data_IF_194755197403
#
_entry.id   IF_194755197403
#
_cell.length_a   1.000
_cell.length_b   1.000
_cell.length_c   1.000
_cell.angle_alpha   90.00
_cell.angle_beta   90.00
_cell.angle_gamma   90.00
#
_symmetry.space_group_name_H-M   'P 1'
#
loop_
_entity.id
_entity.type
_entity.pdbx_description
1 polymer ?
#
# COMPACT_ATOMS: atom_id res chain seq x y z
N UNK A 1 -9.72 -1.76 -7.50
CA UNK A 1 -10.02 -1.52 -9.00
C UNK A 1 -10.15 0.31 -9.03
N UNK A 2 -9.57 0.79 -9.64
CA UNK A 2 -9.72 2.36 -10.07
C UNK A 2 -10.21 2.46 -11.38
N UNK A 3 -11.41 3.40 -11.93
CA UNK A 3 -12.10 3.46 -13.24
C UNK A 3 -11.62 4.99 -13.51
N UNK A 4 -11.23 5.51 -14.57
CA UNK A 4 -11.42 7.08 -14.65
C UNK A 4 -11.46 6.89 -16.34
N UNK A 5 -12.57 8.02 -16.66
CA UNK A 5 -12.58 8.71 -17.49
C UNK A 5 -11.20 9.48 -18.50
N UNK A 6 -10.95 8.79 -19.19
CA UNK A 6 -9.62 9.73 -19.98
C UNK A 6 -10.01 9.76 -21.40
N UNK A 7 -11.69 9.84 -21.87
CA UNK A 7 -11.43 10.00 -23.55
C UNK A 7 -11.05 11.08 -24.03
N UNK A 8 -10.52 10.73 -25.28
CA UNK A 8 -9.45 12.04 -25.80
C UNK A 8 -8.18 11.95 -25.29
N UNK A 9 -8.14 11.01 -24.48
CA UNK A 9 -6.16 10.77 -24.50
C UNK A 9 -5.78 9.05 -24.91
N UNK A 10 -5.05 9.82 -25.81
CA UNK A 10 -3.95 7.88 -26.31
C UNK A 10 -3.37 7.91 -24.87
N UNK A 11 -2.40 6.28 -25.22
CA UNK A 11 -1.64 5.73 -24.06
C UNK A 11 -0.45 6.51 -23.84
N UNK A 12 -0.16 7.47 -25.22
CA UNK A 12 1.38 8.01 -25.16
C UNK A 12 1.19 9.45 -24.19
N UNK A 13 -0.25 9.66 -23.81
CA UNK A 13 -0.69 11.00 -23.54
C UNK A 13 -0.71 11.00 -22.35
N UNK A 14 -0.85 9.48 -21.52
CA UNK A 14 -1.18 9.11 -20.10
C UNK A 14 0.16 8.87 -19.75
N UNK A 15 0.10 9.47 -18.10
CA UNK A 15 1.18 8.73 -17.39
C UNK A 15 0.88 8.46 -16.12
N UNK A 16 0.97 7.17 -15.29
CA UNK A 16 0.86 6.80 -14.33
C UNK A 16 1.96 6.37 -13.23
N UNK A 17 2.06 7.20 -12.32
CA UNK A 17 2.97 6.62 -11.27
C UNK A 17 2.49 6.87 -10.23
N UNK A 18 3.33 5.62 -9.55
CA UNK A 18 2.97 5.24 -7.95
C UNK A 18 4.22 5.35 -7.17
N UNK A 19 4.14 6.21 -5.99
CA UNK A 19 5.35 6.47 -5.03
C UNK A 19 4.82 7.03 -3.96
N UNK A 20 4.61 5.80 -2.65
CA UNK A 20 4.83 5.96 -0.93
C UNK A 20 3.55 6.48 -1.00
N UNK A 21 2.61 5.38 -1.37
CA UNK A 21 1.20 5.26 -1.39
C UNK A 21 0.39 5.97 -1.86
N UNK A 22 0.68 6.58 -2.91
CA UNK A 22 0.33 7.65 -3.56
C UNK A 22 0.49 7.36 -5.17
N UNK A 23 -0.99 7.04 -5.50
CA UNK A 23 -0.80 6.88 -7.39
C UNK A 23 -1.65 8.19 -8.09
N UNK A 24 -0.56 8.22 -8.89
CA UNK A 24 -0.75 9.58 -10.10
C UNK A 24 -0.87 9.38 -11.44
N UNK A 25 -2.13 9.72 -11.84
CA UNK A 25 -2.03 9.70 -12.98
C UNK A 25 -2.96 11.05 -13.73
N UNK A 26 -2.00 11.34 -14.55
CA UNK A 26 -1.41 12.14 -15.28
C UNK A 26 -2.12 12.38 -16.73
N UNK A 27 -3.06 13.22 -17.30
CA UNK A 27 -2.80 13.12 -18.63
C UNK A 27 -2.48 14.91 -19.32
N UNK A 28 -1.69 14.58 -20.26
CA UNK A 28 -0.81 15.83 -21.01
C UNK A 28 -1.33 15.63 -22.04
N UNK A 29 -2.28 16.29 -23.11
CA UNK A 29 -2.08 16.37 -25.02
C UNK A 29 -1.19 17.86 -25.05
N UNK A 30 -0.56 16.76 -26.22
CA UNK A 30 0.10 17.92 -26.56
C UNK A 30 -0.93 18.92 -27.44
N UNK A 31 -0.78 20.30 -27.34
CA UNK A 31 -1.51 21.01 -28.10
C UNK A 31 -0.99 20.86 -29.50
N UNK A 32 -1.93 20.96 -30.33
CA UNK A 32 -1.97 20.44 -31.99
C UNK A 32 -2.59 22.04 -32.22
N UNK A 33 -1.94 22.77 -33.46
CA UNK A 33 -2.16 23.87 -33.60
C UNK A 33 -3.41 23.74 -33.85
N UNK A 34 -3.91 25.27 -33.64
CA UNK A 34 -5.60 25.59 -33.76
C UNK A 34 -6.12 25.86 -35.39
N UNK A 35 -6.33 24.70 -36.15
CA UNK A 35 -6.84 25.04 -37.55
C UNK A 35 -8.09 24.75 -37.82
N UNK A 36 -8.95 25.18 -37.90
CA UNK A 36 -10.26 24.83 -38.23
C UNK A 36 -11.09 23.80 -37.83
N UNK A 37 -11.60 23.91 -36.73
CA UNK A 37 -12.51 23.37 -35.77
C UNK A 37 -14.23 24.06 -36.36
N UNK A 38 -14.56 23.42 -36.73
CA UNK A 38 -16.29 24.00 -36.44
C UNK A 38 -17.08 24.17 -35.39
N UNK A 39 -16.47 23.46 -34.65
CA UNK A 39 -16.92 22.89 -33.15
C UNK A 39 -16.60 21.63 -32.41
N UNK A 40 -15.82 22.01 -31.30
CA UNK A 40 -15.11 21.08 -30.53
C UNK A 40 -15.85 20.55 -29.17
N UNK A 41 -16.26 19.73 -28.86
CA UNK A 41 -17.16 19.28 -27.94
C UNK A 41 -16.58 18.56 -26.69
N UNK A 42 -15.00 18.21 -26.85
CA UNK A 42 -14.30 17.69 -25.55
C UNK A 42 -12.72 18.58 -25.96
N UNK A 43 -12.69 19.17 -25.12
CA UNK A 43 -11.03 20.39 -25.08
C UNK A 43 -10.50 18.97 -23.95
N UNK A 44 -9.26 18.38 -24.62
CA UNK A 44 -8.19 17.70 -23.90
C UNK A 44 -7.59 18.22 -23.17
N UNK A 45 -8.30 18.71 -22.08
CA UNK A 45 -7.43 19.59 -20.89
C UNK A 45 -6.58 18.77 -20.38
N UNK A 46 -5.34 19.28 -19.63
CA UNK A 46 -4.33 18.22 -18.90
C UNK A 46 -5.12 18.37 -17.76
N UNK A 47 -4.80 16.89 -17.00
CA UNK A 47 -5.73 16.81 -15.90
C UNK A 47 -4.83 16.00 -15.17
N UNK A 48 -5.13 15.90 -13.73
CA UNK A 48 -3.97 15.44 -12.86
C UNK A 48 -5.08 14.34 -12.03
N UNK A 49 -5.07 13.48 -11.28
CA UNK A 49 -5.73 12.44 -10.14
C UNK A 49 -5.02 11.67 -9.66
N UNK A 50 -5.15 12.09 -8.29
CA UNK A 50 -4.27 11.52 -6.89
C UNK A 50 -4.70 10.60 -6.19
N UNK A 51 -5.00 9.41 -6.27
CA UNK A 51 -5.32 8.62 -4.86
C UNK A 51 -4.45 8.01 -3.83
N UNK A 52 -4.65 8.55 -2.87
CA UNK A 52 -4.15 7.64 -1.70
C UNK A 52 -4.14 6.28 -1.42
N UNK A 53 -3.71 4.94 -1.48
CA UNK A 53 -3.88 3.59 -1.40
C UNK A 53 -3.46 3.46 0.19
N UNK A 54 -3.89 2.72 0.60
CA UNK A 54 -4.44 1.89 1.95
C UNK A 54 -2.60 1.08 2.06
N UNK A 55 -2.29 0.88 3.45
CA UNK A 55 -1.08 -0.02 3.66
C UNK A 55 -1.18 -1.71 2.64
N UNK A 56 -0.59 -2.31 2.19
CA UNK A 56 -0.29 -3.25 1.70
C UNK A 56 -1.41 -3.67 0.17
N UNK A 57 -1.78 -2.43 -0.42
CA UNK A 57 -2.14 -2.75 -1.58
C UNK A 57 -0.97 -1.96 -2.52
N UNK A 58 -1.17 -2.99 -3.89
CA UNK A 58 0.16 -2.58 -4.90
C UNK A 58 -0.77 -2.34 -6.11
N UNK A 59 -0.46 -2.19 -7.32
CA UNK A 59 -0.94 -1.83 -8.34
C UNK A 59 -0.53 -3.22 -9.03
N UNK A 60 -1.62 -3.97 -9.70
CA UNK A 60 -1.15 -5.19 -10.22
C UNK A 60 -0.88 -4.93 -12.26
N UNK A 61 -1.70 -3.79 -12.76
CA UNK A 61 -1.76 -3.43 -14.16
C UNK A 61 -2.82 -2.65 -14.49
N UNK A 62 -2.35 -1.71 -15.33
CA UNK A 62 -3.50 -0.84 -15.60
C UNK A 62 -4.22 -0.71 -17.21
N UNK A 63 -5.12 -0.41 -17.89
CA UNK A 63 -5.89 -1.06 -19.28
C UNK A 63 -6.29 0.31 -19.13
N UNK A 64 -6.36 0.42 -20.62
CA UNK A 64 -6.84 1.61 -21.74
C UNK A 64 -7.78 1.17 -22.15
N UNK A 65 -9.33 1.36 -22.05
CA UNK A 65 -10.27 0.67 -23.30
C UNK A 65 -11.77 1.63 -23.21
N UNK A 66 -11.50 2.57 -24.95
CA UNK A 66 -12.81 3.11 -24.88
C UNK A 66 -12.79 4.13 -24.21
N UNK A 67 -11.85 5.17 -24.27
CA UNK A 67 -11.59 5.86 -23.45
C UNK A 67 -12.00 5.81 -21.96
N UNK A 68 -11.71 4.75 -21.38
CA UNK A 68 -11.73 4.22 -20.05
C UNK A 68 -10.28 3.95 -19.33
N UNK A 69 -9.90 4.07 -18.37
CA UNK A 69 -8.18 3.48 -17.99
C UNK A 69 -8.93 2.96 -16.48
N UNK A 70 -8.65 1.69 -16.27
CA UNK A 70 -9.02 1.06 -15.45
C UNK A 70 -7.79 0.72 -14.96
N UNK A 71 -7.45 0.73 -13.33
CA UNK A 71 -6.36 0.30 -12.85
C UNK A 71 -6.82 -0.87 -11.94
N UNK A 72 -6.20 -1.76 -11.56
CA UNK A 72 -6.09 -3.32 -11.08
C UNK A 72 -5.37 -2.85 -9.88
N UNK A 73 -6.21 -3.33 -8.82
CA UNK A 73 -5.14 -3.13 -7.58
C UNK A 73 -5.70 -4.11 -6.44
N UNK A 74 -4.30 -4.68 -5.81
CA UNK A 74 -4.71 -5.82 -5.25
C UNK A 74 -3.65 -5.86 -4.29
N UNK A 75 -4.58 -6.57 -2.87
CA UNK A 75 -4.26 -6.35 -1.41
C UNK A 75 -3.28 -7.19 -1.04
N UNK A 76 -1.98 -7.23 -1.04
CA UNK A 76 -0.71 -8.15 -0.59
C UNK A 76 -0.82 -8.55 1.31
N UNK A 77 -1.97 -8.99 1.78
CA UNK A 77 -1.68 -9.24 3.18
C UNK A 77 -0.01 -10.13 3.55
N UNK A 78 0.51 -9.69 4.32
CA UNK A 78 1.76 -10.30 4.67
C UNK A 78 1.50 -11.58 5.46
N UNK A 79 1.95 -12.96 4.69
CA UNK A 79 1.85 -14.37 5.65
C UNK A 79 2.23 -14.15 7.23
N UNK A 80 3.00 -13.20 6.93
CA UNK A 80 3.80 -13.02 8.49
C UNK A 80 2.61 -12.59 9.55
N UNK A 81 1.32 -12.08 9.13
CA UNK A 81 0.47 -11.72 10.51
C UNK A 81 -0.06 -13.34 10.38
N UNK A 82 0.29 -14.01 10.55
CA UNK A 82 -0.35 -16.04 11.07
C UNK A 82 0.43 -15.60 12.43
N UNK A 83 -0.79 -15.93 12.90
CA UNK A 83 -0.29 -15.71 14.87
C UNK A 83 0.32 -16.87 14.93
N UNK A 84 2.08 -16.80 15.58
CA UNK A 84 2.15 -17.83 15.89
C UNK A 84 1.99 -18.32 17.24
N UNK A 85 1.96 -19.36 17.95
CA UNK A 85 1.41 -19.85 19.44
C UNK A 85 2.65 -20.09 19.84
N UNK A 86 2.71 -19.53 20.97
CA UNK A 86 4.18 -19.13 21.93
C UNK A 86 4.03 -20.06 23.14
N UNK A 87 4.86 -20.91 22.91
CA UNK A 87 5.04 -21.69 24.22
C UNK A 87 5.73 -21.22 25.12
N UNK A 88 4.51 -21.51 26.47
CA UNK A 88 4.99 -21.15 27.90
C UNK A 88 5.98 -21.90 28.43
N UNK A 89 7.36 -21.79 28.95
CA UNK A 89 8.10 -22.51 29.12
C UNK A 89 8.18 -22.23 30.84
N UNK A 90 7.90 -23.23 31.52
CA UNK A 90 7.83 -23.34 32.77
C UNK A 90 9.44 -23.12 33.67
N UNK A 91 9.45 -22.20 33.96
CA UNK A 91 11.04 -22.08 34.34
C UNK A 91 11.02 -22.92 36.01
N UNK A 92 11.83 -23.53 36.45
CA UNK A 92 12.11 -24.24 37.59
C UNK A 92 12.05 -23.46 38.30
N UNK A 93 10.89 -23.25 39.18
CA UNK A 93 11.20 -21.84 40.44
C UNK A 93 12.12 -22.55 40.97
N UNK A 94 13.70 -22.27 41.44
CA UNK A 94 14.42 -22.79 42.48
C UNK A 94 13.61 -22.91 43.79
N UNK A 95 13.42 -23.96 44.18
CA UNK A 95 12.96 -24.21 45.64
C UNK A 95 13.35 -24.34 46.51
N UNK A 96 13.15 -22.92 47.56
CA UNK A 96 13.78 -22.83 48.68
C UNK A 96 14.04 -24.05 49.60
N UNK A 97 15.56 -23.85 49.39
CA UNK A 97 16.07 -25.53 50.71
C UNK A 97 15.74 -24.51 51.97
N UNK A 98 15.01 -24.95 52.77
CA UNK A 98 14.78 -24.70 54.06
C UNK A 98 15.98 -24.66 55.09
N UNK A 99 15.54 -24.03 56.48
CA UNK A 99 16.68 -22.94 57.62
C UNK A 99 17.82 -23.23 57.91
N UNK A 100 18.67 -22.60 57.99
CA UNK A 100 19.91 -22.90 58.82
C UNK A 100 19.68 -22.95 60.32
N UNK A 101 20.04 -23.96 60.78
CA UNK A 101 19.58 -23.87 62.71
C UNK A 101 21.06 -23.84 63.30
N UNK A 102 21.07 -22.65 63.69
CA UNK A 102 22.24 -21.75 64.73
C UNK A 102 22.04 -22.74 65.46
N UNK A 103 23.11 -23.51 65.67
CA UNK A 103 24.05 -24.27 66.79
C UNK A 103 24.79 -23.20 67.95
N UNK A 104 24.59 -22.96 68.95
CA UNK A 104 25.03 -22.26 69.67
C UNK A 104 25.63 -23.15 70.78
N UNK A 105 27.28 -23.47 70.28
CA UNK A 105 28.12 -24.21 71.18
C UNK A 105 28.25 -23.25 72.39
N UNK A 106 28.43 -23.23 73.70
CA UNK A 106 28.72 -23.09 75.02
C UNK A 106 30.09 -23.36 75.56
N UNK A 107 31.23 -22.52 75.77
CA UNK A 107 32.56 -23.34 75.95
C UNK A 107 32.56 -22.69 77.28
N UNK A 108 32.82 -23.43 78.15
CA UNK A 108 33.35 -23.62 79.73
C UNK A 108 34.87 -23.53 79.95
#
# INVERSE_FOLDING_TARGET
RISIAVAGFAQNDLDITFQSNLLTVTGKKQESPTEGYLHRGIAGRPFEHRFELADHVRVNGADLNNGLLTIELVREIPEALKPRKISIQRTPSLTSVGPAQIEAQKAA
#
